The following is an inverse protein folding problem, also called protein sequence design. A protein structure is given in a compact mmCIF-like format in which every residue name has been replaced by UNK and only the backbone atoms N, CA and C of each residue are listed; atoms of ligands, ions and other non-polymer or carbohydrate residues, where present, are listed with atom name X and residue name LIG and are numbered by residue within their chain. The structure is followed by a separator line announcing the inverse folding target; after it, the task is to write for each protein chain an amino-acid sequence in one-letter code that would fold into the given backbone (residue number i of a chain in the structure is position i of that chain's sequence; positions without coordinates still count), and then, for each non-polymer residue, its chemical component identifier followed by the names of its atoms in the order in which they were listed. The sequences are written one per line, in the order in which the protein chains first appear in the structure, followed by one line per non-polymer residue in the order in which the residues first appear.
data_IF_782217170738
#
_entry.id   IF_782217170738
#
_cell.length_a   1.000
_cell.length_b   1.000
_cell.length_c   1.000
_cell.angle_alpha   90.00
_cell.angle_beta   90.00
_cell.angle_gamma   90.00
#
_symmetry.space_group_name_H-M   'P 1'
#
loop_
_entity.id
_entity.type
_entity.pdbx_description
1 polymer ?
#
# COMPACT_ATOMS: atom_id res chain seq x y z
N UNK A 1 0.00 -6.60 13.44
CA UNK A 1 -0.11 -7.00 12.23
C UNK A 1 -1.81 -6.76 11.84
N UNK A 2 -2.31 -7.22 12.58
CA UNK A 2 -3.89 -6.91 12.14
C UNK A 2 -4.70 -5.56 12.15
N UNK A 3 -4.44 -4.92 12.95
CA UNK A 3 -4.81 -3.73 12.80
C UNK A 3 -3.95 -2.68 12.12
N UNK A 4 -2.75 -2.97 11.70
CA UNK A 4 -2.09 -2.24 10.77
C UNK A 4 -1.91 -2.08 9.53
N UNK A 5 -3.06 -3.52 9.04
CA UNK A 5 -2.92 -3.82 7.75
C UNK A 5 -4.57 -3.30 7.28
N UNK A 6 -5.42 -3.42 8.64
CA UNK A 6 -7.15 -2.84 8.19
C UNK A 6 -6.92 -1.25 8.32
N UNK A 7 -6.05 -1.05 8.91
CA UNK A 7 -6.51 0.99 8.94
C UNK A 7 -5.52 1.30 8.12
N UNK A 8 -3.92 0.41 8.08
CA UNK A 8 -3.13 1.81 6.91
C UNK A 8 -3.76 1.43 5.23
N UNK A 9 -3.88 -0.64 5.26
CA UNK A 9 -4.45 -0.45 3.54
C UNK A 9 -5.54 -0.37 3.45
N UNK A 10 -6.40 -1.28 4.69
CA UNK A 10 -7.90 -1.41 4.21
C UNK A 10 -8.18 0.05 3.89
N UNK A 11 -8.32 1.07 4.96
CA UNK A 11 -9.10 2.02 5.09
C UNK A 11 -8.08 3.22 4.72
N UNK A 12 -7.25 3.16 4.26
CA UNK A 12 -5.94 3.88 3.51
C UNK A 12 -6.09 3.93 2.08
N UNK A 13 -6.40 2.78 0.97
CA UNK A 13 -6.66 2.41 -0.09
C UNK A 13 -7.88 2.47 -0.49
N UNK A 14 -9.33 2.45 1.07
CA UNK A 14 -10.70 3.10 0.49
C UNK A 14 -10.73 4.56 0.16
N UNK A 15 -10.08 4.85 1.10
CA UNK A 15 -9.87 6.78 1.32
C UNK A 15 -8.84 6.98 -0.60
N UNK A 16 -7.87 6.55 -1.30
CA UNK A 16 -7.43 6.36 -2.23
C UNK A 16 -8.73 6.41 -3.53
N UNK A 17 -9.30 5.07 -3.13
CA UNK A 17 -10.29 5.16 -4.16
C UNK A 17 -11.44 5.96 -4.16
N UNK A 18 -11.81 6.54 -3.13
CA UNK A 18 -13.05 7.66 -2.65
C UNK A 18 -12.44 8.81 -3.94
N UNK A 19 -11.28 9.16 -3.31
CA UNK A 19 -10.45 10.13 -4.01
C UNK A 19 -10.18 10.39 -5.61
N UNK A 20 -9.86 9.05 -5.47
CA UNK A 20 -9.84 9.06 -7.60
C UNK A 20 -11.28 8.26 -8.28
N UNK A 21 -11.91 8.18 -7.61
CA UNK A 21 -13.08 8.47 -8.45
C UNK A 21 -13.91 9.75 -7.91
N UNK A 22 -14.39 9.87 -6.53
CA UNK A 22 -15.59 11.16 -6.49
C UNK A 22 -14.78 12.34 -6.94
N UNK A 23 -13.33 12.17 -6.59
CA UNK A 23 -12.37 13.94 -6.73
C UNK A 23 -11.49 13.98 -7.71
N UNK A 24 -11.53 12.77 -8.66
CA UNK A 24 -10.75 12.82 -9.73
C UNK A 24 -9.96 13.54 -10.40
N UNK A 25 -10.75 14.85 -10.54
CA UNK A 25 -10.19 16.18 -11.76
C UNK A 25 -9.15 16.91 -10.47
N UNK A 26 -10.06 16.92 -9.26
CA UNK A 26 -9.22 17.46 -7.89
C UNK A 26 -7.30 16.92 -7.66
N UNK A 27 -7.69 15.58 -7.60
CA UNK A 27 -6.40 14.36 -7.40
C UNK A 27 -5.44 14.56 -8.59
N UNK A 28 -6.19 14.59 -9.69
CA UNK A 28 -5.54 14.88 -10.96
C UNK A 28 -4.29 15.56 -10.95
N UNK A 29 -5.48 17.09 -10.91
CA UNK A 29 -4.61 18.60 -10.91
C UNK A 29 -3.24 18.49 -9.72
N UNK A 30 -3.86 18.01 -8.43
CA UNK A 30 -2.84 17.76 -7.40
C UNK A 30 -1.81 16.94 -7.63
N UNK A 31 -1.63 15.80 -8.36
CA UNK A 31 -0.26 15.45 -9.03
C UNK A 31 0.03 16.18 -10.54
N UNK A 32 -0.42 16.93 -10.79
CA UNK A 32 0.48 17.58 -12.02
C UNK A 32 -0.10 17.44 -13.50
N UNK A 33 -1.51 16.31 -13.55
CA UNK A 33 -1.83 15.68 -14.50
C UNK A 33 -3.50 16.08 -15.16
N UNK A 34 -3.62 16.24 -16.14
CA UNK A 34 -4.86 16.97 -16.80
C UNK A 34 -6.09 16.53 -15.97
N UNK A 35 -7.00 17.68 -15.55
CA UNK A 35 -8.50 17.38 -15.58
C UNK A 35 -9.07 16.23 -16.51
N UNK A 36 -9.46 15.11 -15.93
CA UNK A 36 -10.55 13.87 -16.33
C UNK A 36 -9.21 12.51 -17.60
N UNK A 37 -7.87 12.64 -17.06
CA UNK A 37 -7.54 12.22 -17.18
C UNK A 37 -7.82 10.27 -16.71
N UNK A 38 -8.33 9.37 -17.93
CA UNK A 38 -8.69 8.03 -17.36
C UNK A 38 -7.64 7.36 -16.40
N UNK A 39 -6.50 7.70 -16.46
CA UNK A 39 -5.62 6.99 -15.16
C UNK A 39 -6.21 7.15 -13.63
N UNK A 40 -6.88 7.76 -13.43
CA UNK A 40 -7.51 7.87 -12.62
C UNK A 40 -8.87 6.84 -12.28
N UNK A 41 -9.24 6.49 -13.14
CA UNK A 41 -10.42 5.05 -12.59
C UNK A 41 -9.53 3.99 -12.42
N UNK A 42 -8.06 3.88 -13.25
CA UNK A 42 -7.26 2.44 -13.08
C UNK A 42 -7.00 2.63 -11.79
N UNK A 43 -6.08 3.92 -11.07
CA UNK A 43 -5.68 4.43 -9.87
C UNK A 43 -6.79 3.82 -9.15
N UNK A 44 -7.89 4.30 -8.94
CA UNK A 44 -9.10 4.16 -8.35
C UNK A 44 -9.37 2.33 -8.21
N UNK A 45 -9.57 1.55 -9.08
CA UNK A 45 -9.28 0.37 -9.02
C UNK A 45 -8.56 -0.38 -8.30
N UNK A 46 -7.24 -0.04 -8.80
CA UNK A 46 -6.28 -0.97 -7.69
C UNK A 46 -6.35 -0.48 -6.19
N UNK A 47 -6.52 0.78 -6.12
CA UNK A 47 -6.74 1.18 -4.64
C UNK A 47 -7.52 0.46 -3.88
N UNK A 48 -9.11 0.18 -4.76
CA UNK A 48 -10.55 -0.36 -4.26
C UNK A 48 -9.87 -2.41 -4.37
N UNK A 49 -9.04 -2.85 -5.01
CA UNK A 49 -8.65 -3.99 -5.30
C UNK A 49 -7.50 -4.61 -3.54
N UNK A 50 -6.40 -3.28 -3.26
CA UNK A 50 -5.93 -3.61 -2.28
C UNK A 50 -6.40 -3.23 -0.91
N UNK A 51 -7.51 -1.91 -0.81
CA UNK A 51 -8.03 -1.76 0.35
C UNK A 51 -8.89 -3.09 0.69
N UNK A 52 -10.03 -3.46 -0.62
CA UNK A 52 -10.36 -5.19 0.49
C UNK A 52 -9.47 -6.26 0.39
N UNK A 53 -8.20 -6.06 -0.17
CA UNK A 53 -7.30 -7.02 1.03
C UNK A 53 -7.23 -7.02 2.15
N UNK A 54 -6.81 -5.67 2.61
CA UNK A 54 -6.50 -4.52 3.79
C UNK A 54 -8.01 -5.22 4.74
N UNK A 55 -8.88 -4.70 4.24
CA UNK A 55 -10.17 -4.96 5.34
C UNK A 55 -10.73 -6.34 5.10
N UNK A 56 -10.58 -7.54 4.41
CA UNK A 56 -10.57 -8.72 4.50
C UNK A 56 -9.56 -9.72 5.67
N UNK A 57 -8.19 -9.14 5.43
CA UNK A 57 -7.33 -9.29 6.94
C UNK A 57 -7.66 -9.30 8.25
N UNK A 58 -8.96 -8.94 8.45
CA UNK A 58 -9.84 -8.71 9.67
C UNK A 58 -9.84 -10.19 10.07
N UNK A 59 -11.06 -10.81 8.88
CA UNK A 59 -11.52 -12.16 8.69
C UNK A 59 -10.48 -13.17 8.52
N UNK A 60 -10.05 -12.88 7.17
CA UNK A 60 -8.79 -14.14 6.50
C UNK A 60 -7.52 -14.34 7.12
N UNK A 61 -7.00 -14.88 8.01
CA UNK A 61 -6.04 -14.60 8.35
C UNK A 61 -4.61 -15.53 7.83
N UNK A 62 -3.63 -15.57 8.64
CA UNK A 62 -2.23 -15.98 8.10
C UNK A 62 -1.73 -15.93 6.85
N UNK A 63 -1.68 -16.62 5.72
CA UNK A 63 -0.67 -16.35 4.57
C UNK A 63 -1.71 -15.45 3.67
N UNK A 64 -2.97 -14.98 4.09
CA UNK A 64 -3.13 -14.55 3.32
C UNK A 64 -3.21 -12.41 3.81
N UNK A 65 -2.00 -12.44 4.55
CA UNK A 65 -1.61 -11.38 5.78
C UNK A 65 -0.45 -10.96 4.24
N UNK A 66 0.07 -12.28 4.50
CA UNK A 66 1.30 -11.98 3.47
C UNK A 66 1.03 -11.76 2.18
N UNK A 67 -0.10 -12.61 1.33
CA UNK A 67 -0.48 -12.06 -0.49
C UNK A 67 -0.77 -10.42 0.08
N UNK A 68 -1.47 -10.19 0.49
CA UNK A 68 -2.12 -8.56 1.03
C UNK A 68 -1.00 -7.57 1.08
N UNK A 69 0.12 -8.17 1.71
CA UNK A 69 1.46 -7.17 2.01
C UNK A 69 2.16 -7.33 0.87
N UNK A 70 2.22 -7.99 0.26
CA UNK A 70 2.83 -8.04 -1.25
C UNK A 70 2.22 -7.28 -2.27
N UNK A 71 0.85 -7.80 -2.37
CA UNK A 71 0.11 -6.65 -3.42
C UNK A 71 0.07 -5.38 -2.91
N UNK A 72 0.05 -4.71 -1.83
CA UNK A 72 0.25 -3.57 -1.17
C UNK A 72 1.76 -3.12 -1.68
N UNK A 73 2.59 -3.90 -1.36
CA UNK A 73 3.85 -3.35 -1.78
C UNK A 73 3.99 -3.09 -3.16
N UNK A 74 3.67 -4.15 -4.38
CA UNK A 74 3.72 -4.10 -5.73
C UNK A 74 3.08 -2.93 -5.93
N UNK A 75 1.85 -2.25 -5.31
CA UNK A 75 0.72 -1.32 -6.15
C UNK A 75 1.71 -0.15 -5.35
N UNK A 76 2.05 0.34 -3.98
CA UNK A 76 2.72 1.25 -3.90
C UNK A 76 4.16 1.97 -4.16
N UNK A 77 5.27 0.51 -4.64
CA UNK A 77 6.21 0.91 -5.00
C UNK A 77 5.93 1.35 -6.35
N UNK A 78 4.95 0.59 -7.09
CA UNK A 78 4.70 0.54 -8.64
C UNK A 78 4.67 2.22 -8.39
N UNK A 79 3.70 2.85 -7.40
CA UNK A 79 2.72 4.55 -7.81
C UNK A 79 4.22 5.43 -7.35
N UNK A 80 5.04 5.07 -6.41
CA UNK A 80 6.45 5.78 -6.19
C UNK A 80 7.56 5.57 -7.40
N UNK A 81 7.24 4.38 -8.06
CA UNK A 81 8.38 4.66 -9.25
C UNK A 81 7.84 5.77 -10.27
N UNK A 82 6.17 5.50 -10.48
CA UNK A 82 5.93 6.69 -11.59
C UNK A 82 6.46 7.96 -10.98
N UNK A 83 6.02 8.17 -9.72
CA UNK A 83 6.20 9.52 -9.31
C UNK A 83 8.10 9.93 -9.35
N UNK A 84 9.03 9.17 -9.22
CA UNK A 84 10.32 9.11 -9.32
C UNK A 84 10.44 9.72 -10.97
N UNK A 85 9.80 9.19 -11.54
CA UNK A 85 10.14 9.38 -13.13
C UNK A 85 9.60 10.28 -13.55
N UNK A 86 8.36 10.76 -12.83
CA UNK A 86 7.58 12.03 -13.40
C UNK A 86 8.78 13.35 -12.48
N UNK A 87 9.11 13.43 -11.37
CA UNK A 87 10.56 13.96 -10.42
C UNK A 87 11.63 14.24 -11.51
N UNK A 88 11.95 13.36 -11.90
CA UNK A 88 13.47 12.95 -12.46
C UNK A 88 13.38 13.58 -13.70
N UNK A 89 12.71 13.22 -14.57
CA UNK A 89 12.39 13.25 -16.04
C UNK A 89 12.01 14.62 -16.63
N UNK A 90 10.38 14.74 -15.79
CA UNK A 90 9.42 15.63 -15.79
C UNK A 90 9.31 16.96 -15.35
N UNK A 91 10.31 16.95 -14.28
CA UNK A 91 10.57 18.01 -12.97
C UNK A 91 9.08 18.56 -12.04
N UNK A 92 8.41 17.22 -12.39
CA UNK A 92 6.45 17.52 -11.86
C UNK A 92 7.05 17.74 -10.42
N UNK A 93 7.26 18.63 -9.92
CA UNK A 93 7.83 18.85 -8.36
C UNK A 93 5.90 19.22 -7.51
N UNK A 94 5.04 19.01 -8.27
CA UNK A 94 3.65 19.27 -7.01
C UNK A 94 3.18 18.48 -6.43
N UNK A 95 2.74 18.82 -5.21
CA UNK A 95 2.59 18.21 -3.99
C UNK A 95 2.73 16.76 -3.87
N UNK A 96 1.35 16.54 -3.94
CA UNK A 96 0.94 15.09 -4.25
C UNK A 96 1.33 13.90 -4.91
N UNK A 97 2.51 14.48 -5.77
CA UNK A 97 3.73 13.82 -6.76
C UNK A 97 5.14 13.92 -5.58
N UNK A 98 5.32 14.62 -5.44
CA UNK A 98 6.81 14.71 -4.85
C UNK A 98 7.11 14.72 -3.48
N UNK A 99 5.66 14.83 -2.62
CA UNK A 99 6.26 15.15 -0.87
C UNK A 99 5.69 14.31 -0.58
N UNK A 100 4.62 14.22 0.35
CA UNK A 100 3.78 12.99 1.42
C UNK A 100 3.60 11.46 0.58
N UNK A 101 2.95 11.75 -0.51
CA UNK A 101 2.42 10.35 -1.21
C UNK A 101 3.32 10.02 -1.81
N UNK A 102 4.19 10.64 -1.96
CA UNK A 102 5.93 9.62 -3.00
C UNK A 102 6.52 9.32 -1.43
N UNK A 103 6.57 9.60 -0.29
CA UNK A 103 7.17 8.86 1.17
C UNK A 103 6.27 7.94 1.02
N UNK A 104 5.09 8.37 1.42
CA UNK A 104 4.18 7.11 2.04
C UNK A 104 3.81 6.02 1.02
N UNK A 105 4.09 5.66 -0.24
CA UNK A 105 4.38 4.79 -1.83
C UNK A 105 5.46 4.07 -0.74
N UNK A 106 6.86 4.71 -0.40
CA UNK A 106 7.90 3.78 0.06
C UNK A 106 8.00 3.52 1.65
N UNK A 107 7.87 4.56 2.44
CA UNK A 107 7.64 3.86 3.64
C UNK A 107 6.40 2.93 4.13
N UNK A 108 5.09 2.96 3.80
CA UNK A 108 4.41 2.04 4.10
C UNK A 108 4.71 0.92 3.90
N UNK A 109 4.98 0.46 2.44
CA UNK A 109 5.22 -1.01 2.04
C UNK A 109 6.30 -1.84 3.07
N UNK A 110 7.57 -0.92 3.20
CA UNK A 110 8.47 -1.31 4.20
C UNK A 110 8.17 -1.61 5.85
N UNK A 111 7.54 -0.51 5.93
CA UNK A 111 6.69 -1.14 7.64
C UNK A 111 5.74 -2.15 7.69
N UNK A 112 5.21 -2.60 6.53
CA UNK A 112 4.31 -3.37 6.61
C UNK A 112 5.05 -4.81 6.33
N UNK A 113 5.67 -4.95 5.49
CA UNK A 113 6.81 -5.94 5.39
C UNK A 113 7.57 -6.03 6.80
N UNK A 114 8.14 -5.10 7.24
CA UNK A 114 8.82 -5.50 8.88
C UNK A 114 7.74 -5.86 10.14
N UNK A 115 6.86 -5.26 9.72
CA UNK A 115 5.70 -5.93 10.46
C UNK A 115 5.40 -7.47 10.90
N UNK A 116 5.10 -7.69 9.20
CA UNK A 116 4.95 -9.19 8.78
C UNK A 116 6.41 -9.98 9.32
N UNK A 117 7.40 -9.74 8.89
CA UNK A 117 8.95 -10.74 9.42
C UNK A 117 8.33 -10.90 11.37
N UNK A 118 7.92 -9.29 11.72
CA UNK A 118 8.14 -9.35 12.93
C UNK A 118 7.04 -10.47 13.49
N UNK A 119 5.98 -10.22 12.91
CA UNK A 119 4.53 -11.05 13.21
C UNK A 119 5.27 -12.79 13.48
N UNK A 120 5.92 -12.98 12.25
CA UNK A 120 5.92 -14.70 11.82
C UNK A 120 7.07 -14.93 13.14
N UNK A 121 8.55 -13.82 12.85
CA UNK A 121 9.57 -14.62 14.18
C UNK A 121 8.76 -14.90 15.55
N UNK A 122 8.03 -13.86 15.87
CA UNK A 122 7.01 -14.09 17.24
C UNK A 122 5.72 -14.96 17.40
N UNK A 123 5.55 -15.77 16.25
CA UNK A 123 4.88 -16.88 16.28
C UNK A 123 5.75 -18.22 16.19
N UNK A 124 6.86 -18.20 15.70
CA UNK A 124 8.04 -19.25 16.13
C UNK A 124 7.95 -19.89 17.59
N UNK A 125 7.65 -20.51 18.15
CA UNK A 125 7.76 -21.01 19.60
C UNK A 125 9.11 -21.09 19.78
N UNK A 126 9.86 -20.92 20.92
CA UNK A 126 11.32 -20.88 21.51
C UNK A 126 11.46 -22.42 21.88
N UNK A 127 10.92 -22.77 21.37
CA UNK A 127 10.90 -24.46 21.97
C UNK A 127 10.70 -26.01 21.54
N UNK A 128 11.25 -26.35 19.65
CA UNK A 128 11.21 -26.97 19.33
C UNK A 128 12.36 -27.76 19.14
N UNK A 129 13.77 -26.95 19.74
CA UNK A 129 14.88 -27.52 19.26
C UNK A 129 15.88 -28.26 20.38
N UNK A 130 14.64 -28.87 21.65
CA UNK A 130 14.33 -29.71 22.38
C UNK A 130 14.11 -31.40 22.30
N UNK A 131 13.12 -31.54 21.73
CA UNK A 131 12.67 -32.65 21.35
C UNK A 131 12.98 -33.74 20.75
N UNK A 132 14.40 -33.54 19.58
CA UNK A 132 15.06 -34.45 19.09
C UNK A 132 16.29 -34.90 19.49
N UNK A 133 16.18 -35.24 20.83
CA UNK A 133 17.84 -35.25 21.31
C UNK A 133 17.16 -36.06 22.96
N UNK A 134 16.26 -37.06 22.74
CA UNK A 134 16.08 -37.71 23.40
C UNK A 134 15.82 -39.48 24.09
#
# INVERSE_FOLDING_TARGET
MVLAVVINVGLGAMWGFIGHTLFAAQIAESIGWPAGNPFQTEVAVANLAVGTLGILCYWIRGDFWTATVIATSIWLLGAATIHAVEIIAAGNYNPDNARLIFYLDILSPLLLIALLIYARLSRQPTGQARVRAG
#
